data_IF_618074499809
#
_entry.id   IF_618074499809
#
_cell.length_a   1.000
_cell.length_b   1.000
_cell.length_c   1.000
_cell.angle_alpha   90.00
_cell.angle_beta   90.00
_cell.angle_gamma   90.00
#
_symmetry.space_group_name_H-M   'P 1'
#
loop_
_entity.id
_entity.type
_entity.pdbx_description
1 polymer ?
#
# COMPACT_ATOMS: atom_id res chain seq x y z
N UNK A 1 -8.43 -22.26 13.89
CA UNK A 1 -8.18 -23.00 12.56
C UNK A 1 -6.82 -22.39 12.25
N UNK A 2 -5.62 -23.35 12.09
CA UNK A 2 -4.38 -22.98 11.59
C UNK A 2 -4.76 -22.80 10.34
N UNK A 3 -4.37 -21.06 9.99
CA UNK A 3 -4.38 -20.48 9.09
C UNK A 3 -2.70 -21.54 7.92
N UNK A 4 -3.19 -21.86 6.99
CA UNK A 4 -2.40 -22.32 6.11
C UNK A 4 -1.18 -20.98 5.91
N UNK A 5 -0.10 -21.07 5.96
CA UNK A 5 1.23 -20.12 6.01
C UNK A 5 1.78 -20.66 4.33
N UNK A 6 2.01 -19.99 3.94
CA UNK A 6 3.40 -20.21 2.53
C UNK A 6 4.05 -19.00 2.37
N UNK A 7 5.61 -19.03 2.03
CA UNK A 7 6.72 -17.80 1.36
C UNK A 7 7.31 -18.52 0.59
N UNK A 8 7.18 -17.81 -0.75
CA UNK A 8 8.39 -17.75 -1.43
C UNK A 8 9.16 -16.43 -2.15
N UNK A 9 9.49 -16.62 -3.16
CA UNK A 9 10.35 -15.87 -3.98
C UNK A 9 9.46 -15.02 -5.11
N UNK A 10 8.76 -13.91 -5.29
CA UNK A 10 8.51 -13.55 -6.79
C UNK A 10 8.68 -12.25 -7.51
N UNK A 11 8.41 -11.98 -8.34
CA UNK A 11 8.44 -10.75 -9.49
C UNK A 11 6.99 -10.27 -9.70
N UNK A 12 7.17 -8.88 -9.11
CA UNK A 12 5.90 -8.01 -9.01
C UNK A 12 5.93 -7.89 -10.61
N UNK A 13 4.33 -8.33 -11.28
CA UNK A 13 4.13 -7.71 -12.51
C UNK A 13 3.11 -6.43 -12.74
N UNK A 14 2.24 -6.40 -11.52
CA UNK A 14 1.52 -5.17 -11.69
C UNK A 14 0.82 -4.86 -10.33
N UNK A 15 0.64 -3.91 -10.15
CA UNK A 15 -0.23 -3.90 -8.70
C UNK A 15 -1.43 -2.54 -8.92
N UNK A 16 -2.37 -2.83 -8.17
CA UNK A 16 -3.15 -2.04 -7.31
C UNK A 16 -3.68 -1.54 -6.13
N UNK A 17 -4.74 -1.16 -5.75
CA UNK A 17 -5.50 -0.34 -4.46
C UNK A 17 -6.49 -0.47 -3.96
N UNK A 18 -7.42 -1.11 -2.71
CA UNK A 18 -8.46 -1.44 -2.60
C UNK A 18 -8.59 -0.96 -1.23
N UNK A 19 -9.94 0.07 -0.53
CA UNK A 19 -10.37 0.08 0.75
C UNK A 19 -10.83 -1.23 1.24
N UNK A 20 -10.71 -1.34 2.45
CA UNK A 20 -10.50 -2.63 3.34
C UNK A 20 -12.27 -2.42 3.87
N UNK A 21 -12.91 -2.96 3.46
CA UNK A 21 -14.73 -2.72 4.25
C UNK A 21 -14.58 -2.71 5.39
N UNK A 22 -15.40 -1.59 5.72
CA UNK A 22 -15.54 -1.30 7.37
C UNK A 22 -14.12 -0.42 8.23
N UNK A 23 -13.39 -0.65 7.44
CA UNK A 23 -12.11 -0.26 7.99
C UNK A 23 -11.97 1.31 7.43
N UNK A 24 -11.77 2.70 7.97
CA UNK A 24 -11.46 3.95 7.24
C UNK A 24 -10.15 3.87 7.15
N UNK A 25 -9.65 4.21 6.55
CA UNK A 25 -8.37 4.90 5.64
C UNK A 25 -7.36 3.48 5.88
N UNK A 26 -7.81 2.85 5.53
CA UNK A 26 -7.12 1.30 5.71
C UNK A 26 -7.06 0.60 4.34
N UNK A 27 -6.58 0.20 3.41
CA UNK A 27 -6.04 0.07 2.17
C UNK A 27 -5.50 -1.07 1.75
N UNK A 28 -5.95 -2.32 0.96
CA UNK A 28 -5.10 -3.09 0.86
C UNK A 28 -4.34 -2.90 -0.70
N UNK A 29 -2.69 -3.34 -0.41
CA UNK A 29 -2.38 -3.61 -1.99
C UNK A 29 -2.50 -4.88 -2.32
N UNK A 30 -2.91 -5.04 -3.90
CA UNK A 30 -2.77 -6.29 -4.53
C UNK A 30 -1.72 -6.05 -5.12
N UNK A 31 -1.20 -7.18 -5.25
CA UNK A 31 0.39 -7.04 -5.65
C UNK A 31 -0.33 -9.03 -6.69
N UNK A 32 0.00 -8.48 -8.05
CA UNK A 32 0.28 -9.54 -9.01
C UNK A 32 1.48 -10.45 -9.16
N UNK A 33 2.06 -11.15 -8.75
CA UNK A 33 3.72 -12.09 -9.00
C UNK A 33 3.71 -12.72 -9.84
N UNK A 34 4.61 -13.57 -10.10
CA UNK A 34 5.19 -14.66 -11.01
C UNK A 34 5.95 -15.39 -10.08
N UNK A 35 5.78 -16.15 -9.42
CA UNK A 35 6.57 -16.60 -8.19
C UNK A 35 7.65 -17.46 -9.07
N UNK A 36 9.13 -17.52 -8.07
CA UNK A 36 10.39 -18.07 -8.34
C UNK A 36 9.88 -19.26 -9.88
N UNK A 37 9.31 -20.43 -8.80
CA UNK A 37 8.21 -21.65 -9.19
C UNK A 37 7.82 -21.78 -10.17
N UNK A 38 7.53 -20.82 -10.69
CA UNK A 38 6.49 -20.35 -11.82
C UNK A 38 5.01 -20.03 -11.67
N UNK A 39 4.38 -20.11 -10.55
CA UNK A 39 3.21 -19.62 -10.32
C UNK A 39 2.64 -18.36 -10.25
N UNK A 40 1.30 -17.99 -10.92
CA UNK A 40 0.97 -16.74 -10.82
C UNK A 40 0.22 -16.66 -9.33
N UNK A 41 0.88 -15.82 -9.03
CA UNK A 41 -0.05 -15.31 -7.44
C UNK A 41 -0.14 -13.96 -7.34
N UNK A 42 -1.59 -13.78 -6.84
CA UNK A 42 -1.89 -12.64 -5.99
C UNK A 42 -1.46 -12.57 -4.56
N UNK A 43 -1.17 -11.46 -4.12
CA UNK A 43 -0.80 -10.85 -2.59
C UNK A 43 -1.42 -9.84 -2.27
N UNK A 44 -2.38 -9.96 -1.33
CA UNK A 44 -2.85 -8.84 -0.72
C UNK A 44 -2.14 -8.58 0.48
N UNK A 45 -1.65 -7.17 0.29
CA UNK A 45 -0.50 -6.84 1.23
C UNK A 45 -1.04 -5.32 2.09
N UNK A 46 -1.16 -5.70 3.38
CA UNK A 46 -1.59 -5.39 4.40
C UNK A 46 -0.65 -4.36 4.81
N UNK A 47 -1.26 -3.58 5.98
CA UNK A 47 0.02 -2.53 6.39
C UNK A 47 0.03 -0.98 6.53
N UNK A 48 -0.43 -0.69 4.88
CA UNK A 48 -0.25 0.67 4.20
C UNK A 48 -1.43 1.51 4.39
N UNK A 49 -0.87 2.93 4.83
CA UNK A 49 -2.34 3.96 4.29
C UNK A 49 -2.11 4.99 3.71
N UNK A 50 -3.24 5.28 3.16
CA UNK A 50 -2.88 6.08 1.79
C UNK A 50 -2.37 7.25 2.66
N UNK A 51 -1.41 8.29 2.04
CA UNK A 51 -0.59 9.74 2.65
C UNK A 51 -0.64 10.56 1.73
N UNK A 52 -0.45 12.09 1.87
CA UNK A 52 0.27 12.95 1.57
C UNK A 52 0.95 13.48 2.48
N UNK A 53 2.17 14.32 1.42
CA UNK A 53 2.72 15.30 2.60
C UNK A 53 2.31 16.67 2.44
N UNK A 54 2.45 17.66 3.67
CA UNK A 54 2.35 19.18 3.62
C UNK A 54 3.02 19.78 4.13
N UNK A 55 3.60 20.77 3.79
CA UNK A 55 4.72 22.05 3.97
C UNK A 55 4.18 23.84 3.93
N UNK A 56 4.84 24.46 4.84
CA UNK A 56 4.31 25.76 4.93
C UNK A 56 5.58 26.46 4.52
N UNK A 57 5.21 26.95 3.25
CA UNK A 57 6.18 27.42 3.07
C UNK A 57 6.75 28.85 3.54
N UNK A 58 5.85 29.49 3.98
CA UNK A 58 5.89 30.64 5.18
C UNK A 58 6.95 30.22 6.26
N UNK A 59 6.73 29.32 6.95
CA UNK A 59 7.43 28.76 7.91
C UNK A 59 9.80 28.91 7.78
N UNK A 60 9.83 29.17 6.07
CA UNK A 60 11.24 29.63 6.21
C UNK A 60 11.32 30.91 6.98
N UNK A 61 10.54 31.87 7.29
CA UNK A 61 10.34 32.79 7.37
C UNK A 61 10.29 33.27 9.02
N UNK A 62 9.40 32.01 9.66
CA UNK A 62 9.14 31.84 10.42
C UNK A 62 9.50 30.97 11.26
N UNK A 63 11.08 30.85 11.39
CA UNK A 63 11.84 29.63 12.36
C UNK A 63 11.66 28.51 12.01
N UNK A 64 10.96 27.80 11.07
CA UNK A 64 10.32 26.71 10.91
C UNK A 64 8.78 26.10 11.99
N UNK A 65 8.42 27.21 12.44
CA UNK A 65 7.04 27.46 12.70
C UNK A 65 5.62 27.63 11.65
N UNK A 66 4.78 26.21 11.56
CA UNK A 66 3.68 26.62 10.36
C UNK A 66 2.86 27.58 11.06
N UNK A 67 2.56 28.87 9.96
CA UNK A 67 1.80 29.97 9.93
C UNK A 67 0.47 29.64 9.88
N UNK A 68 -0.28 28.84 9.53
CA UNK A 68 -1.06 27.64 9.12
C UNK A 68 -1.38 26.80 10.25
N UNK A 69 -2.53 26.83 10.79
CA UNK A 69 -2.72 26.09 12.13
C UNK A 69 -3.14 24.68 11.45
N UNK A 70 -2.35 23.53 11.46
CA UNK A 70 -2.65 21.93 11.52
C UNK A 70 -3.21 21.30 11.85
N UNK A 71 -4.62 22.09 13.03
CA UNK A 71 -5.88 21.69 13.10
C UNK A 71 -7.21 21.76 12.06
N UNK A 72 -6.99 22.81 11.57
CA UNK A 72 -7.67 23.32 10.02
C UNK A 72 -7.18 21.88 9.03
N UNK A 73 -6.23 21.09 9.15
CA UNK A 73 -5.89 19.98 8.07
C UNK A 73 -6.83 18.65 9.24
N UNK A 74 -7.01 18.66 10.04
CA UNK A 74 -7.18 17.27 11.21
C UNK A 74 -8.70 17.54 10.93
N UNK A 75 -9.08 18.74 11.23
CA UNK A 75 -10.83 18.96 10.84
C UNK A 75 -11.34 17.77 10.02
N UNK A 76 -10.52 18.41 8.34
CA UNK A 76 -11.06 17.82 7.08
C UNK A 76 -11.35 16.49 7.58
N UNK A 77 -13.22 16.29 7.00
CA UNK A 77 -13.38 15.10 6.67
C UNK A 77 -12.59 13.82 5.89
N UNK A 78 -11.68 14.07 4.94
CA UNK A 78 -11.22 13.43 4.21
C UNK A 78 -10.08 12.83 5.14
N UNK A 79 -9.30 13.40 5.92
CA UNK A 79 -8.11 13.23 7.01
C UNK A 79 -8.57 11.84 7.97
N UNK A 80 -7.24 11.43 8.71
CA UNK A 80 -7.35 10.47 9.29
C UNK A 80 -6.32 11.12 10.25
N UNK A 81 -7.28 11.29 11.51
CA UNK A 81 -6.14 11.55 12.88
C UNK A 81 -5.72 13.44 12.72
N UNK A 82 -4.77 13.33 13.45
CA UNK A 82 -3.69 14.52 13.29
C UNK A 82 -2.55 14.67 12.23
N UNK A 83 -2.00 15.64 11.43
CA UNK A 83 -0.64 15.50 10.65
C UNK A 83 0.49 14.93 11.53
N UNK A 84 1.53 13.87 10.74
CA UNK A 84 2.27 13.53 11.72
C UNK A 84 3.33 14.05 11.20
N UNK A 85 4.47 14.77 11.80
CA UNK A 85 5.69 15.06 11.79
C UNK A 85 6.82 14.52 11.08
N UNK A 86 7.54 14.57 10.02
CA UNK A 86 8.48 13.39 9.52
C UNK A 86 9.38 14.33 9.40
N UNK A 87 9.94 15.70 9.94
CA UNK A 87 11.12 16.39 10.11
C UNK A 87 11.68 17.08 9.09
N UNK A 88 12.45 17.81 8.51
CA UNK A 88 12.97 18.86 7.72
C UNK A 88 13.31 17.97 5.89
N UNK A 89 12.20 19.20 5.47
CA UNK A 89 12.86 18.11 3.82
C UNK A 89 13.46 19.43 3.25
N UNK A 90 14.09 19.60 1.93
CA UNK A 90 14.29 20.55 1.32
C UNK A 90 13.34 20.97 0.41
N UNK A 91 12.77 21.84 0.55
CA UNK A 91 12.32 23.05 -0.27
C UNK A 91 12.75 24.27 -1.01
N UNK A 92 12.87 24.50 -1.65
CA UNK A 92 13.65 26.11 -2.97
C UNK A 92 14.94 26.26 -2.00
N UNK A 93 16.15 25.23 -1.66
CA UNK A 93 17.05 25.20 -1.02
C UNK A 93 17.35 25.77 0.83
N UNK A 94 15.70 25.33 0.69
CA UNK A 94 16.06 25.88 2.23
C UNK A 94 14.92 24.28 3.10
N UNK A 95 15.70 24.03 4.09
CA UNK A 95 15.52 22.93 5.07
C UNK A 95 13.79 23.56 5.84
N UNK A 96 12.56 22.64 5.68
CA UNK A 96 11.79 23.69 5.96
C UNK A 96 10.59 22.23 6.69
N UNK A 97 9.97 22.07 7.83
CA UNK A 97 8.98 21.25 8.41
C UNK A 97 7.92 20.44 7.44
N UNK A 98 7.96 19.21 7.58
CA UNK A 98 7.19 18.53 6.75
C UNK A 98 6.09 17.80 7.61
N UNK A 99 5.04 17.39 7.47
CA UNK A 99 3.65 16.37 8.06
C UNK A 99 2.96 15.58 6.90
N UNK A 100 3.56 14.37 7.38
CA UNK A 100 2.02 13.13 6.64
C UNK A 100 0.98 13.42 7.30
N UNK A 101 -0.09 13.50 6.13
CA UNK A 101 -1.23 13.27 6.45
C UNK A 101 -2.19 12.11 6.07
N UNK A 102 -2.45 11.75 6.99
CA UNK A 102 -3.04 10.39 6.30
C UNK A 102 -4.64 10.50 5.81
N UNK A 103 -4.94 9.51 4.82
CA UNK A 103 -6.23 10.39 3.98
C UNK A 103 -6.96 8.96 3.96
N UNK A 104 -8.12 8.90 4.15
CA UNK A 104 -9.59 7.86 3.57
C UNK A 104 -9.06 7.23 2.49
N UNK A 105 -8.66 7.28 1.80
CA UNK A 105 -8.16 6.63 0.23
C UNK A 105 -7.76 6.96 -0.67
N UNK A 106 -7.51 7.13 -1.99
CA UNK A 106 -6.37 7.48 -2.58
C UNK A 106 -7.36 8.13 -3.64
N UNK A 107 -8.66 8.07 -3.96
CA UNK A 107 -9.53 8.70 -4.55
C UNK A 107 -9.83 9.87 -4.36
N UNK A 108 -9.58 10.27 -3.27
CA UNK A 108 -9.70 12.01 -2.60
C UNK A 108 -8.30 12.58 -2.51
N UNK A 109 -7.56 12.24 -2.70
CA UNK A 109 -6.27 12.85 -2.72
C UNK A 109 -6.49 13.68 -4.20
N UNK A 110 -6.71 13.77 -4.88
CA UNK A 110 -6.56 14.78 -6.13
C UNK A 110 -7.60 16.41 -5.53
N UNK A 111 -8.65 16.12 -4.82
CA UNK A 111 -9.66 17.29 -3.88
C UNK A 111 -8.87 17.97 -2.76
N UNK A 112 -8.60 16.77 -2.02
CA UNK A 112 -7.77 17.35 -1.02
C UNK A 112 -6.47 18.02 -1.60
N UNK A 113 -5.84 17.92 -2.41
CA UNK A 113 -4.74 18.41 -2.45
C UNK A 113 -4.90 20.04 -3.10
N UNK A 114 -6.05 20.00 -4.02
CA UNK A 114 -6.27 21.11 -4.60
C UNK A 114 -6.51 22.30 -3.58
N UNK A 115 -7.81 21.45 -1.93
CA UNK A 115 -7.90 22.08 -1.54
C UNK A 115 -7.27 23.33 0.26
N UNK A 116 -6.38 22.05 -0.13
CA UNK A 116 -4.79 22.89 0.69
C UNK A 116 -4.02 23.17 0.34
N UNK A 117 -3.96 23.19 -1.28
CA UNK A 117 -2.82 24.29 -1.77
C UNK A 117 -3.91 25.59 -1.89
N UNK A 118 -4.82 25.67 -2.34
CA UNK A 118 -6.13 27.14 -2.18
C UNK A 118 -5.73 27.18 -0.73
N UNK A 119 -5.15 26.99 0.45
CA UNK A 119 -5.16 27.31 1.87
C UNK A 119 -3.57 28.27 1.82
N UNK A 120 -2.75 28.00 1.17
CA UNK A 120 -1.51 27.92 1.17
C UNK A 120 -0.51 26.94 1.52
N UNK A 121 -1.12 25.45 1.96
CA UNK A 121 -0.20 25.05 2.14
C UNK A 121 0.64 23.93 0.69
N UNK A 122 1.94 23.75 0.72
CA UNK A 122 2.80 22.93 -0.26
C UNK A 122 2.00 21.62 0.09
N UNK A 123 1.71 20.56 -0.98
CA UNK A 123 1.09 19.80 -1.10
C UNK A 123 2.51 18.93 -2.03
N UNK A 124 3.05 17.59 -1.49
CA UNK A 124 3.85 16.52 -2.49
C UNK A 124 3.74 15.64 -1.67
N UNK A 125 3.88 14.80 -2.87
CA UNK A 125 4.16 13.00 -2.81
C UNK A 125 2.38 12.78 -3.14
N UNK A 126 1.61 13.73 -3.34
CA UNK A 126 -0.15 13.26 -3.63
C UNK A 126 -0.14 12.71 -5.00
N UNK A 127 0.64 12.57 -5.61
CA UNK A 127 0.38 11.83 -7.21
C UNK A 127 0.91 10.43 -7.41
N UNK A 128 1.69 9.94 -6.06
CA UNK A 128 2.16 8.87 -6.33
C UNK A 128 1.02 7.33 -5.94
N UNK A 129 1.01 6.74 -6.63
CA UNK A 129 0.23 5.42 -6.76
C UNK A 129 1.01 4.62 -5.20
N UNK A 130 -0.16 4.21 -4.90
CA UNK A 130 -0.09 3.26 -3.38
C UNK A 130 0.74 2.18 -3.88
N UNK A 131 0.80 1.34 -5.24
CA UNK A 131 2.00 0.26 -5.01
C UNK A 131 2.94 1.22 -5.27
N UNK A 132 3.41 1.87 -5.87
CA UNK A 132 4.90 2.82 -6.16
C UNK A 132 5.37 3.24 -4.45
N UNK A 133 4.21 3.52 -3.64
CA UNK A 133 4.54 4.08 -2.31
C UNK A 133 4.91 3.02 -1.20
N UNK A 134 4.39 1.83 -1.74
CA UNK A 134 4.44 0.37 -1.10
C UNK A 134 6.55 -0.15 -1.24
N UNK A 135 6.64 0.60 -3.02
CA UNK A 135 7.94 -0.26 -3.08
C UNK A 135 9.05 1.39 -2.89
N UNK A 136 8.42 2.39 -2.41
CA UNK A 136 9.85 3.61 -1.96
C UNK A 136 9.75 3.15 -0.60
N UNK A 137 8.94 3.27 -0.17
CA UNK A 137 8.72 3.20 1.57
C UNK A 137 9.85 2.13 2.44
N UNK A 138 9.65 1.18 1.79
CA UNK A 138 9.95 -0.25 1.57
C UNK A 138 11.52 -0.61 1.51
N UNK A 139 11.84 0.32 0.79
CA UNK A 139 13.26 -0.20 -0.16
C UNK A 139 12.48 -1.43 -1.04
N UNK A 140 12.05 -2.01 -1.46
CA UNK A 140 11.43 -3.18 -2.36
C UNK A 140 11.52 -2.86 -3.29
N UNK A 141 12.60 -3.92 -4.61
CA UNK A 141 12.63 -3.78 -5.92
C UNK A 141 11.20 -4.53 -6.45
N UNK A 142 10.85 -5.01 -7.32
CA UNK A 142 10.40 -5.81 -8.60
C UNK A 142 10.57 -7.48 -8.05
N UNK A 143 11.83 -7.39 -7.35
CA UNK A 143 11.90 -9.22 -6.98
C UNK A 143 11.93 -8.96 -5.43
N UNK A 144 10.69 -9.51 -4.57
CA UNK A 144 10.43 -9.86 -3.26
C UNK A 144 10.04 -11.44 -2.90
N UNK A 145 10.41 -11.26 -1.66
CA UNK A 145 10.42 -12.93 -0.95
C UNK A 145 9.33 -12.28 -0.35
N UNK A 146 8.34 -13.18 -0.17
CA UNK A 146 7.15 -12.89 0.85
C UNK A 146 6.58 -14.09 1.89
N UNK A 147 6.10 -13.74 2.97
CA UNK A 147 4.96 -14.90 3.64
C UNK A 147 4.38 -14.00 3.87
N UNK A 148 3.01 -15.23 4.05
CA UNK A 148 1.50 -14.97 4.07
C UNK A 148 0.58 -16.32 4.65
N UNK A 149 -0.60 -15.57 4.69
CA UNK A 149 -1.80 -16.80 4.91
C UNK A 149 -2.29 -17.06 3.32
N UNK A 150 -2.51 -18.57 3.19
CA UNK A 150 -3.40 -18.80 1.75
C UNK A 150 -4.35 -18.62 2.04
N UNK A 151 -5.23 -18.44 1.15
CA UNK A 151 -6.90 -17.86 0.91
C UNK A 151 -7.43 -18.71 -0.11
N UNK A 152 -6.16 -19.17 -1.17
CA UNK A 152 -7.22 -19.93 -2.48
C UNK A 152 -6.04 -20.72 -3.14
N UNK A 153 -6.20 -21.75 -3.63
CA UNK A 153 -5.46 -22.91 -4.22
C UNK A 153 -5.73 -22.97 -5.52
N UNK A 154 -5.27 -22.55 -6.69
CA UNK A 154 -6.09 -22.93 -7.68
C UNK A 154 -5.12 -23.96 -8.53
N UNK A 155 -5.90 -24.43 -9.64
CA UNK A 155 -5.26 -25.75 -10.33
C UNK A 155 -3.99 -26.40 -10.82
N UNK A 156 -3.11 -25.02 -10.56
CA UNK A 156 -1.99 -25.19 -10.91
C UNK A 156 -0.82 -24.47 -9.98
N UNK A 157 -1.40 -24.62 -8.64
CA UNK A 157 -0.68 -24.21 -7.03
C UNK A 157 0.17 -25.47 -6.87
N UNK A 158 1.49 -25.08 -6.14
CA UNK A 158 2.14 -25.76 -5.79
C UNK A 158 1.56 -27.02 -5.28
N UNK A 159 1.59 -28.41 -5.50
CA UNK A 159 1.05 -29.19 -4.94
C UNK A 159 1.66 -29.48 -3.15
N UNK A 160 2.13 -29.47 -2.67
CA UNK A 160 2.03 -29.45 -1.17
C UNK A 160 1.17 -28.76 -0.35
N UNK A 161 0.82 -27.39 -1.18
CA UNK A 161 -0.76 -26.97 -0.45
C UNK A 161 -1.97 -27.39 -0.71
N UNK A 162 -2.71 -27.51 0.66
CA UNK A 162 -3.78 -28.54 0.62
C UNK A 162 -4.93 -27.56 -0.32
N UNK A 163 -5.06 -28.18 -1.25
CA UNK A 163 -6.89 -27.58 -1.96
C UNK A 163 -7.35 -27.09 -0.92
N UNK A 164 -8.62 -25.82 -1.22
CA UNK A 164 -9.03 -25.02 -0.24
C UNK A 164 -10.47 -25.80 -1.20
N UNK A 165 -11.52 -26.11 -0.53
CA UNK A 165 -12.74 -26.86 -1.39
C UNK A 165 -14.07 -25.83 -1.66
N UNK A 166 -14.03 -25.00 -0.77
CA UNK A 166 -14.99 -23.71 -0.49
C UNK A 166 -14.65 -22.40 -1.58
N UNK A 167 -14.84 -22.26 -2.41
CA UNK A 167 -14.60 -21.34 -3.20
C UNK A 167 -15.39 -20.02 -2.85
N UNK A 168 -16.70 -20.40 -2.02
CA UNK A 168 -17.39 -19.05 -1.46
C UNK A 168 -17.00 -18.40 -0.71
N UNK A 169 -16.65 -19.00 0.56
CA UNK A 169 -16.28 -18.85 1.46
C UNK A 169 -15.45 -18.30 1.59
N UNK A 170 -13.75 -18.91 0.57
CA UNK A 170 -12.40 -17.87 0.21
C UNK A 170 -12.80 -16.70 -0.57
N UNK A 171 -13.82 -16.62 -1.53
CA UNK A 171 -14.13 -15.57 -1.76
C UNK A 171 -14.65 -13.96 -0.71
N UNK A 172 -15.68 -14.53 -0.08
CA UNK A 172 -15.78 -14.02 0.93
C UNK A 172 -14.89 -13.27 1.57
N UNK A 173 -14.01 -14.16 2.20
CA UNK A 173 -12.60 -13.88 2.99
C UNK A 173 -11.83 -12.57 2.08
N UNK A 174 -11.69 -13.09 0.98
CA UNK A 174 -10.69 -11.91 0.52
C UNK A 174 -11.12 -10.79 0.21
N UNK A 175 -12.59 -10.48 -0.33
CA UNK A 175 -13.38 -9.34 -0.07
C UNK A 175 -13.12 -8.91 1.45
N UNK A 176 -13.27 -9.20 2.27
CA UNK A 176 -13.07 -9.36 4.06
C UNK A 176 -11.96 -8.60 4.56
N UNK A 177 -10.69 -8.69 3.49
CA UNK A 177 -9.23 -8.51 3.69
C UNK A 177 -9.59 -7.30 2.62
N UNK A 178 -10.10 -7.02 1.48
CA UNK A 178 -10.48 -5.98 0.73
C UNK A 178 -9.69 -6.05 -0.76
N UNK A 179 -9.35 -7.50 -1.45
CA UNK A 179 -9.47 -7.83 -2.50
C UNK A 179 -10.79 -8.12 -3.13
N UNK A 180 -10.49 -8.17 -4.25
CA UNK A 180 -11.79 -8.24 -5.35
C UNK A 180 -12.79 -9.39 -5.31
N UNK A 181 -12.28 -10.45 -5.25
CA UNK A 181 -12.81 -11.56 -4.46
C UNK A 181 -11.53 -12.47 -5.27
N UNK A 182 -12.46 -13.94 -6.06
CA UNK A 182 -11.20 -14.83 -6.45
C UNK A 182 -10.92 -14.40 -7.84
N UNK A 183 -9.10 -14.80 -8.13
CA UNK A 183 -8.81 -14.26 -9.47
C UNK A 183 -8.68 -15.54 -10.25
N UNK A 184 -8.45 -15.71 -11.55
CA UNK A 184 -7.89 -16.93 -12.46
C UNK A 184 -6.17 -16.82 -12.25
N UNK A 185 -5.59 -16.89 -10.84
CA UNK A 185 -4.28 -17.02 -10.23
C UNK A 185 -4.07 -18.58 -10.23
N UNK A 186 -2.86 -19.00 -10.01
CA UNK A 186 -2.74 -20.28 -8.96
C UNK A 186 -2.80 -20.67 -7.48
N UNK A 187 -2.49 -18.96 -6.94
CA UNK A 187 -2.11 -18.51 -5.40
C UNK A 187 -3.03 -17.71 -5.15
N UNK A 188 -3.90 -17.23 -4.00
CA UNK A 188 -3.73 -15.69 -3.89
C UNK A 188 -3.79 -16.04 -2.54
N UNK A 189 -2.95 -15.27 -1.70
CA UNK A 189 -2.67 -14.65 -0.09
C UNK A 189 -2.35 -13.68 0.24
N UNK A 190 -2.86 -13.54 1.45
CA UNK A 190 -2.36 -12.66 2.52
C UNK A 190 -1.54 -12.66 3.55
N UNK A 191 -0.77 -11.05 3.17
CA UNK A 191 0.29 -10.57 4.13
C UNK A 191 0.63 -9.42 4.62
N UNK A 192 1.33 -9.66 5.58
CA UNK A 192 1.28 -7.76 5.83
C UNK A 192 2.61 -7.48 5.73
N UNK A 193 2.97 -5.82 5.18
CA UNK A 193 3.86 -5.09 5.04
C UNK A 193 5.03 -5.44 5.34
N UNK A 194 5.23 -6.17 6.24
CA UNK A 194 6.60 -6.14 7.42
C UNK A 194 7.39 -7.78 6.64
N UNK A 195 6.23 -8.33 6.23
CA UNK A 195 6.51 -10.16 5.63
C UNK A 195 7.08 -9.86 3.87
N UNK A 196 7.55 -8.67 3.33
CA UNK A 196 7.93 -8.40 2.43
C UNK A 196 9.08 -8.05 2.09
N UNK A 197 10.16 -8.77 1.81
CA UNK A 197 11.54 -8.08 1.76
C UNK A 197 12.09 -8.04 0.41
N UNK A 198 12.91 -7.15 -0.14
CA UNK A 198 13.97 -6.94 -1.46
C UNK A 198 14.93 -8.45 -1.24
N UNK A 199 14.73 -9.05 -2.89
CA UNK A 199 15.98 -10.15 -3.10
C UNK A 199 16.37 -9.89 -4.17
N UNK A 200 17.49 -10.83 -4.24
CA UNK A 200 18.08 -10.58 -5.80
C UNK A 200 17.69 -11.28 -6.83
N UNK A 201 17.46 -10.28 -8.12
CA UNK A 201 16.84 -10.75 -9.18
C UNK A 201 17.08 -12.01 -9.49
N UNK A 202 15.80 -12.45 -10.39
CA UNK A 202 16.49 -13.71 -11.13
C UNK A 202 14.89 -13.66 -12.07
N UNK A 203 15.75 -15.03 -12.99
CA UNK A 203 14.73 -15.05 -14.66
C UNK A 203 13.45 -15.52 -14.14
N UNK A 204 12.62 -14.73 -14.62
CA UNK A 204 11.15 -14.38 -13.80
C UNK A 204 10.71 -15.30 -15.47
N UNK A 205 9.82 -16.77 -15.09
CA UNK A 205 9.50 -17.49 -15.69
C UNK A 205 7.88 -17.06 -16.40
N UNK A 206 8.03 -16.21 -17.09
CA UNK A 206 6.48 -15.98 -17.85
C UNK A 206 5.51 -17.02 -18.26
N UNK A 207 6.17 -17.98 -19.10
CA UNK A 207 5.71 -18.83 -19.54
C UNK A 207 5.90 -20.54 -19.03
N UNK A 208 5.19 -21.34 -18.46
CA UNK A 208 5.29 -22.30 -17.77
C UNK A 208 5.28 -23.38 -18.85
#
# INVERSE_FOLDING_TARGET
MFALEWSEEACIISGDNRPIPGNIGKTTVELWCRSKSGHSILLLVHGMNPYIEISDPSSIHNSGNPTIPLESVSDDSRVVGSPVPIGNKLYDGKEIPHWRVFVKGTNIVRDLRRDLSSRGWTVTSSDIMLVHRLLMDCDLGPHISFKGEVLWVGRRAPKEIPKIQDADSASEKIKQLGGAGLYPVDLIMSCDISDLKRIEPFPTPFVT
#
